data_IF_914784817146
#
_entry.id   IF_914784817146
#
_cell.length_a   1.000
_cell.length_b   1.000
_cell.length_c   1.000
_cell.angle_alpha   90.00
_cell.angle_beta   90.00
_cell.angle_gamma   90.00
#
_symmetry.space_group_name_H-M   'P 1'
#
loop_
_entity.id
_entity.type
_entity.pdbx_description
1 polymer ?
#
# COMPACT_ATOMS: atom_id res chain seq x y z
N UNK A 1 -39.22 -9.39 -17.29
CA UNK A 1 -37.71 -10.57 -17.60
C UNK A 1 -37.07 -9.61 -18.97
N UNK A 2 -36.16 -10.01 -18.36
CA UNK A 2 -35.34 -9.38 -19.84
C UNK A 2 -34.38 -10.24 -20.55
N UNK A 3 -35.01 -12.10 -20.16
CA UNK A 3 -34.02 -13.16 -20.78
C UNK A 3 -32.99 -13.32 -20.55
N UNK A 4 -32.09 -13.09 -20.16
CA UNK A 4 -30.89 -13.28 -19.02
C UNK A 4 -31.38 -14.18 -18.27
N UNK A 5 -30.25 -14.79 -17.61
CA UNK A 5 -29.39 -15.49 -16.56
C UNK A 5 -28.23 -15.29 -16.19
N UNK A 6 -28.60 -14.17 -15.67
CA UNK A 6 -26.54 -13.63 -15.19
C UNK A 6 -26.79 -13.89 -13.34
N UNK A 7 -25.28 -14.51 -13.44
CA UNK A 7 -24.96 -14.44 -12.13
C UNK A 7 -23.96 -13.32 -11.81
N UNK A 8 -24.69 -12.51 -11.30
CA UNK A 8 -23.66 -11.22 -10.77
C UNK A 8 -22.77 -11.27 -10.07
N UNK A 9 -22.81 -11.65 -8.95
CA UNK A 9 -21.89 -12.35 -7.90
C UNK A 9 -20.87 -13.11 -8.77
N UNK A 10 -20.73 -14.60 -9.03
CA UNK A 10 -20.11 -15.04 -9.91
C UNK A 10 -19.13 -13.98 -10.84
N UNK A 11 -19.44 -13.27 -11.66
CA UNK A 11 -18.80 -12.30 -12.17
C UNK A 11 -17.90 -11.24 -12.03
N UNK A 12 -18.36 -11.20 -10.64
CA UNK A 12 -17.66 -9.73 -10.01
C UNK A 12 -16.35 -10.59 -8.82
N UNK A 13 -16.40 -11.65 -8.38
CA UNK A 13 -16.01 -12.86 -7.74
C UNK A 13 -14.69 -13.64 -8.00
N UNK A 14 -13.67 -13.62 -7.79
CA UNK A 14 -12.40 -15.05 -7.91
C UNK A 14 -13.30 -15.80 -7.27
N UNK A 15 -12.77 -17.14 -8.07
CA UNK A 15 -13.20 -18.35 -6.78
C UNK A 15 -11.97 -18.70 -6.20
N UNK A 16 -10.54 -18.62 -6.11
CA UNK A 16 -9.99 -18.35 -5.51
C UNK A 16 -9.24 -16.94 -5.29
N UNK A 17 -8.48 -16.74 -3.90
CA UNK A 17 -8.28 -15.21 -3.61
C UNK A 17 -6.43 -15.79 -3.01
N UNK A 18 -5.35 -15.48 -3.53
CA UNK A 18 -4.26 -15.72 -3.37
C UNK A 18 -3.21 -14.74 -2.42
N UNK A 19 -2.95 -15.70 -1.23
CA UNK A 19 -2.29 -14.41 -0.33
C UNK A 19 -0.69 -15.20 -0.21
N UNK A 20 0.45 -14.48 -0.56
CA UNK A 20 2.24 -14.94 -0.78
C UNK A 20 2.36 -14.01 0.01
N UNK A 21 3.06 -14.22 1.03
CA UNK A 21 4.56 -13.69 2.23
C UNK A 21 5.59 -14.42 2.28
N UNK A 22 6.68 -13.46 1.36
CA UNK A 22 7.93 -13.84 1.32
C UNK A 22 8.66 -13.14 1.89
N UNK A 23 9.76 -13.87 2.88
CA UNK A 23 11.16 -13.37 3.97
C UNK A 23 12.28 -13.87 3.63
N UNK A 24 13.18 -13.31 3.41
CA UNK A 24 14.81 -13.54 3.54
C UNK A 24 15.27 -12.50 4.60
N UNK A 25 16.45 -12.92 5.09
CA UNK A 25 17.24 -12.04 6.50
C UNK A 25 18.36 -12.71 6.06
N UNK A 26 19.68 -11.85 6.59
CA UNK A 26 20.85 -12.26 6.30
C UNK A 26 21.15 -11.77 7.42
N UNK A 27 22.09 -12.22 8.95
CA UNK A 27 22.94 -11.35 9.92
C UNK A 27 23.59 -12.16 10.36
N UNK A 28 25.14 -11.25 10.59
CA UNK A 28 25.86 -11.65 10.86
C UNK A 28 26.55 -10.52 12.16
N UNK A 29 27.75 -10.64 12.87
CA UNK A 29 28.15 -10.31 13.60
C UNK A 29 29.95 -10.12 13.37
N UNK A 30 30.28 -9.29 14.03
CA UNK A 30 31.89 -9.05 14.05
C UNK A 30 32.30 -9.12 15.87
N UNK A 31 33.64 -9.29 15.76
CA UNK A 31 34.04 -9.15 17.19
C UNK A 31 33.50 -7.46 17.94
N UNK A 32 33.13 -6.52 16.90
CA UNK A 32 32.85 -5.08 17.74
C UNK A 32 31.62 -4.44 16.68
N UNK A 33 30.86 -5.54 16.19
CA UNK A 33 29.20 -5.00 15.67
C UNK A 33 28.64 -6.16 15.11
N UNK A 34 27.62 -5.35 15.17
CA UNK A 34 26.20 -6.49 14.17
C UNK A 34 26.23 -5.98 13.11
N UNK A 35 25.40 -6.49 11.93
CA UNK A 35 24.93 -5.76 10.79
C UNK A 35 23.67 -6.87 10.59
N UNK A 36 22.11 -6.57 9.74
CA UNK A 36 20.90 -7.53 9.74
C UNK A 36 20.64 -6.56 8.16
N UNK A 37 20.19 -6.96 7.02
CA UNK A 37 19.70 -7.10 6.18
C UNK A 37 18.50 -7.82 6.31
N UNK A 38 16.95 -7.43 6.04
CA UNK A 38 16.57 -8.76 5.41
C UNK A 38 15.42 -7.51 3.82
N UNK A 39 14.56 -8.84 3.31
CA UNK A 39 13.65 -8.25 1.98
C UNK A 39 12.71 -9.43 2.72
N UNK A 40 11.53 -8.66 2.11
CA UNK A 40 9.93 -9.19 2.19
C UNK A 40 8.97 -8.57 0.76
N UNK A 41 8.86 -9.55 0.33
CA UNK A 41 7.54 -9.25 -0.84
C UNK A 41 6.42 -9.91 -0.24
N UNK A 42 5.22 -9.09 -0.32
CA UNK A 42 3.97 -9.89 0.00
C UNK A 42 3.11 -9.39 -1.25
N UNK A 43 2.28 -10.59 -1.66
CA UNK A 43 1.15 -9.99 -2.51
C UNK A 43 -0.44 -10.58 -2.06
N UNK A 44 -1.55 -9.88 -1.98
CA UNK A 44 -2.42 -10.30 -1.85
C UNK A 44 -3.87 -9.89 -2.63
N UNK A 45 -4.70 -10.76 -3.13
CA UNK A 45 -5.37 -10.46 -4.13
C UNK A 45 -7.08 -10.10 -2.98
N UNK A 46 -7.65 -9.48 -3.60
CA UNK A 46 -9.02 -9.02 -3.15
C UNK A 46 -10.03 -10.34 -3.42
N UNK A 47 -11.20 -10.31 -2.90
CA UNK A 47 -12.47 -11.46 -2.98
C UNK A 47 -12.95 -11.15 -4.49
N UNK A 48 -12.67 -9.68 -4.94
CA UNK A 48 -13.29 -9.68 -6.51
C UNK A 48 -12.04 -9.41 -7.22
N UNK A 49 -12.30 -9.31 -8.68
CA UNK A 49 -11.41 -10.01 -9.78
C UNK A 49 -10.26 -8.60 -9.81
N UNK A 50 -10.74 -7.56 -9.84
CA UNK A 50 -9.88 -6.15 -9.78
C UNK A 50 -8.97 -5.98 -8.32
N UNK A 51 -9.37 -5.93 -6.91
CA UNK A 51 -8.57 -6.04 -5.77
C UNK A 51 -7.33 -6.70 -5.85
N UNK A 52 -6.25 -5.63 -5.53
CA UNK A 52 -5.54 -6.84 -5.43
C UNK A 52 -3.95 -5.29 -4.12
N UNK A 53 -2.98 -6.06 -3.87
CA UNK A 53 -1.74 -5.39 -2.90
C UNK A 53 -0.60 -6.14 -3.14
N UNK A 54 0.03 -5.14 -3.78
CA UNK A 54 1.82 -5.78 -3.83
C UNK A 54 2.73 -4.67 -2.83
N UNK A 55 3.41 -5.45 -2.05
CA UNK A 55 4.51 -4.92 -0.90
C UNK A 55 5.76 -5.58 -1.31
N UNK A 56 6.41 -4.09 -1.41
CA UNK A 56 8.09 -4.75 -1.78
C UNK A 56 8.64 -4.06 -0.39
N UNK A 57 9.64 -4.81 -0.13
CA UNK A 57 9.72 -4.15 1.75
C UNK A 57 11.47 -4.68 1.76
N UNK A 58 12.35 -4.02 2.52
CA UNK A 58 13.55 -4.01 2.97
C UNK A 58 14.19 -3.08 4.10
N UNK A 59 14.96 -3.71 4.97
CA UNK A 59 15.34 -3.63 6.01
C UNK A 59 16.69 -3.63 5.94
N UNK A 60 17.84 -2.80 6.22
CA UNK A 60 18.96 -2.49 6.80
C UNK A 60 19.48 -2.34 8.28
N UNK A 61 19.73 -2.88 9.14
CA UNK A 61 20.73 -2.91 10.41
C UNK A 61 22.10 -2.83 10.63
N UNK A 62 22.77 -2.26 10.89
CA UNK A 62 24.19 -1.97 11.77
C UNK A 62 24.07 -1.52 13.07
N UNK A 63 25.46 -2.27 14.21
CA UNK A 63 25.54 -1.88 15.14
C UNK A 63 27.45 -1.75 14.79
N UNK A 64 28.25 -0.46 15.40
CA UNK A 64 29.38 -0.66 15.18
C UNK A 64 29.81 -0.16 16.29
N UNK A 65 31.16 -0.73 17.30
CA UNK A 65 32.08 -0.49 18.06
C UNK A 65 32.97 -0.41 17.76
N UNK A 66 33.38 1.03 17.94
CA UNK A 66 35.40 1.16 17.78
C UNK A 66 35.81 2.20 18.90
N UNK A 67 37.03 2.17 19.04
CA UNK A 67 37.55 3.00 20.00
C UNK A 67 37.71 2.44 21.38
N UNK A 68 37.89 0.88 21.56
CA UNK A 68 38.11 0.31 22.29
C UNK A 68 36.70 0.47 22.98
N UNK A 69 35.09 0.23 22.64
CA UNK A 69 33.88 0.38 23.32
C UNK A 69 33.79 2.11 23.65
N UNK A 70 34.47 2.85 22.95
CA UNK A 70 34.20 4.24 23.58
C UNK A 70 33.40 5.08 22.72
N UNK A 71 33.50 4.74 21.25
CA UNK A 71 32.24 5.34 20.27
C UNK A 71 31.74 3.88 20.15
N UNK A 72 30.52 3.99 19.81
CA UNK A 72 29.10 3.14 19.39
C UNK A 72 28.31 3.99 18.18
N UNK A 73 28.33 3.80 17.16
CA UNK A 73 27.49 3.95 16.02
C UNK A 73 26.62 3.01 15.82
N UNK A 74 25.06 3.44 16.31
CA UNK A 74 24.08 2.49 15.62
C UNK A 74 22.97 3.01 14.31
N UNK A 75 22.59 2.38 13.45
CA UNK A 75 22.06 2.76 12.07
C UNK A 75 20.93 1.56 11.68
N UNK A 76 19.80 2.46 11.30
CA UNK A 76 18.56 1.49 10.60
C UNK A 76 18.21 2.13 9.16
N UNK A 77 18.39 1.18 7.97
CA UNK A 77 17.49 2.06 6.81
C UNK A 77 16.55 0.61 6.68
N UNK A 78 14.79 1.25 6.75
CA UNK A 78 13.66 0.82 5.76
C UNK A 78 12.92 1.26 5.03
N UNK A 79 12.93 0.51 3.63
CA UNK A 79 12.27 0.99 2.86
C UNK A 79 10.93 0.19 2.14
N UNK A 80 9.76 0.76 2.38
CA UNK A 80 8.61 0.03 1.73
C UNK A 80 8.06 0.61 0.93
N UNK A 81 7.56 0.04 -0.36
CA UNK A 81 6.83 0.23 -1.31
C UNK A 81 5.52 -0.88 -1.52
N UNK A 82 4.57 0.10 -1.70
CA UNK A 82 2.88 -0.28 -1.74
C UNK A 82 2.33 -0.34 -3.17
N UNK A 83 1.94 -1.22 -3.85
CA UNK A 83 0.97 -0.88 -4.77
C UNK A 83 -0.05 -1.26 -4.52
N UNK A 84 -1.22 -0.59 -4.71
CA UNK A 84 -2.90 -1.22 -4.25
C UNK A 84 -3.64 -0.75 -5.66
N UNK A 85 -4.59 -1.61 -5.69
CA UNK A 85 -5.91 -1.70 -7.15
C UNK A 85 -6.93 -1.87 -5.85
N UNK A 86 -7.84 -0.69 -6.31
CA UNK A 86 -8.99 -0.88 -5.44
C UNK A 86 -10.67 -0.97 -6.45
N UNK A 87 -11.26 -2.22 -6.11
CA UNK A 87 -12.51 -2.34 -6.39
C UNK A 87 -13.36 -1.19 -5.95
N UNK A 88 -14.57 -0.46 -6.39
CA UNK A 88 -15.36 0.53 -6.19
C UNK A 88 -16.32 0.01 -4.84
N UNK A 89 -16.62 1.14 -3.77
CA UNK A 89 -17.09 0.81 -2.93
C UNK A 89 -18.90 0.30 -3.10
N UNK A 90 -19.33 -0.53 -2.97
CA UNK A 90 -20.82 -0.97 -3.11
C UNK A 90 -21.27 -2.25 -4.32
N UNK A 91 -20.08 -2.29 -4.51
CA UNK A 91 -20.46 -3.47 -5.91
C UNK A 91 -20.77 -4.47 -5.82
N UNK A 92 -20.30 -5.18 -4.61
CA UNK A 92 -21.04 -6.35 -3.66
C UNK A 92 -22.60 -6.23 -3.65
N UNK A 93 -23.11 -5.21 -2.93
CA UNK A 93 -24.38 -5.13 -3.02
C UNK A 93 -25.15 -4.86 -4.05
N UNK A 94 -24.52 -4.21 -4.95
CA UNK A 94 -24.95 -4.33 -5.95
C UNK A 94 -25.08 -5.48 -7.30
N UNK A 95 -24.60 -6.44 -6.97
CA UNK A 95 -24.36 -7.92 -7.30
C UNK A 95 -25.13 -8.66 -6.81
N UNK A 96 -25.32 -8.38 -5.66
CA UNK A 96 -26.74 -9.39 -4.65
C UNK A 96 -28.01 -8.71 -4.98
N UNK A 97 -27.89 -7.56 -5.09
CA UNK A 97 -29.57 -6.56 -5.26
C UNK A 97 -29.82 -6.82 -7.02
N UNK A 98 -28.86 -6.80 -7.88
CA UNK A 98 -29.05 -6.80 -9.57
C UNK A 98 -30.49 -7.64 -10.04
N UNK A 99 -31.08 -7.72 -10.62
CA UNK A 99 -31.77 -8.69 -11.50
C UNK A 99 -31.31 -9.27 -12.15
N UNK A 100 -31.26 -10.64 -12.01
CA UNK A 100 -30.95 -11.41 -12.45
C UNK A 100 -30.84 -12.13 -14.06
N UNK A 101 -32.43 -11.24 -14.50
CA UNK A 101 -32.67 -11.76 -15.63
C UNK A 101 -32.31 -10.43 -16.50
N UNK A 102 -32.00 -9.27 -15.89
CA UNK A 102 -30.89 -8.57 -16.86
C UNK A 102 -29.41 -8.86 -17.61
N UNK A 103 -29.29 -8.50 -18.46
CA UNK A 103 -27.96 -9.19 -19.66
C UNK A 103 -26.69 -7.99 -18.92
N UNK A 104 -25.63 -8.93 -19.37
CA UNK A 104 -24.47 -7.84 -18.74
C UNK A 104 -24.25 -6.70 -20.34
N UNK A 105 -24.41 -6.83 -20.85
CA UNK A 105 -23.39 -6.53 -22.04
C UNK A 105 -25.41 -6.31 -23.46
N UNK A 106 -25.42 -5.15 -23.67
CA UNK A 106 -26.43 -4.99 -24.71
C UNK A 106 -25.35 -5.74 -26.08
N UNK A 107 -26.82 -5.62 -27.34
CA UNK A 107 -26.26 -6.28 -28.60
C UNK A 107 -25.50 -5.92 -29.45
N UNK A 108 -24.95 -4.09 -29.14
CA UNK A 108 -24.12 -3.39 -29.88
C UNK A 108 -22.19 -3.87 -28.60
N UNK A 109 -22.78 -5.01 -27.57
CA UNK A 109 -21.67 -5.13 -26.94
C UNK A 109 -20.90 -4.20 -25.63
N UNK A 110 -21.90 -3.09 -25.95
CA UNK A 110 -21.94 -2.27 -24.65
C UNK A 110 -21.90 -2.86 -23.55
N UNK A 111 -21.91 -1.97 -22.35
CA UNK A 111 -22.43 -2.73 -21.10
C UNK A 111 -23.59 -2.07 -20.96
N UNK A 112 -24.48 -3.04 -20.87
CA UNK A 112 -26.09 -2.60 -20.56
C UNK A 112 -26.14 -1.96 -18.84
N UNK A 113 -26.88 -0.82 -18.98
CA UNK A 113 -27.31 0.18 -18.46
C UNK A 113 -28.31 0.27 -17.74
N UNK A 114 -28.91 -0.21 -16.04
CA UNK A 114 -30.35 -0.07 -15.85
C UNK A 114 -30.86 1.37 -15.95
N UNK A 115 -32.14 1.89 -16.16
CA UNK A 115 -32.61 2.81 -16.54
C UNK A 115 -33.57 3.63 -15.39
N UNK A 116 -33.47 2.43 -14.05
CA UNK A 116 -34.37 2.62 -12.71
C UNK A 116 -33.77 3.50 -12.16
N UNK A 117 -34.80 4.54 -11.50
CA UNK A 117 -34.81 5.22 -11.31
C UNK A 117 -34.24 5.17 -9.40
N UNK A 118 -33.94 3.79 -9.38
CA UNK A 118 -32.91 3.44 -7.34
C UNK A 118 -31.70 3.36 -7.85
N UNK A 119 -31.24 3.76 -8.93
CA UNK A 119 -29.55 4.07 -9.30
C UNK A 119 -28.71 2.65 -9.21
N UNK A 120 -29.67 1.85 -9.20
CA UNK A 120 -28.91 0.00 -9.66
C UNK A 120 -28.28 0.71 -10.92
N UNK A 121 -26.96 -0.05 -10.61
CA UNK A 121 -25.51 -0.10 -11.91
C UNK A 121 -24.92 -1.57 -12.29
N UNK A 122 -24.50 -1.31 -13.44
CA UNK A 122 -24.01 -2.72 -13.72
C UNK A 122 -22.93 -2.90 -12.98
N UNK A 123 -22.60 -3.81 -12.54
CA UNK A 123 -21.19 -4.50 -10.87
C UNK A 123 -20.07 -4.55 -11.72
N UNK A 124 -20.12 -5.16 -13.38
CA UNK A 124 -19.63 -5.70 -13.98
C UNK A 124 -18.83 -4.47 -14.66
N UNK A 125 -19.68 -3.78 -15.28
CA UNK A 125 -19.42 -2.31 -15.90
C UNK A 125 -18.71 -1.41 -14.49
N UNK A 126 -18.86 -1.48 -13.27
CA UNK A 126 -18.66 -0.68 -12.17
C UNK A 126 -17.12 -0.85 -12.38
N UNK A 127 -16.61 -2.33 -12.18
CA UNK A 127 -15.43 -2.66 -11.54
C UNK A 127 -14.28 -2.65 -13.65
N UNK A 128 -14.86 -3.14 -14.60
CA UNK A 128 -13.88 -2.97 -16.31
C UNK A 128 -14.26 -1.30 -16.38
N UNK A 129 -14.61 -0.40 -15.73
CA UNK A 129 -14.52 1.02 -17.11
C UNK A 129 -14.03 2.23 -15.74
N UNK A 130 -13.49 1.64 -14.78
CA UNK A 130 -12.86 2.31 -13.35
C UNK A 130 -11.81 1.42 -13.03
N UNK A 131 -10.70 2.80 -13.00
CA UNK A 131 -9.39 1.97 -12.40
C UNK A 131 -9.02 3.06 -11.17
N UNK A 132 -8.98 1.93 -9.66
CA UNK A 132 -8.34 3.29 -8.86
C UNK A 132 -6.81 2.73 -8.09
N UNK A 133 -6.23 3.30 -8.38
CA UNK A 133 -4.89 2.31 -8.07
C UNK A 133 -4.20 3.26 -7.08
N UNK A 134 -3.57 3.11 -6.19
CA UNK A 134 -2.38 3.92 -5.33
C UNK A 134 -1.29 3.06 -5.33
N UNK A 135 -0.37 3.90 -5.08
CA UNK A 135 0.95 4.00 -4.72
C UNK A 135 1.96 4.26 -3.21
N UNK A 136 2.41 3.96 -2.58
CA UNK A 136 2.99 4.34 -1.13
C UNK A 136 4.37 4.06 -1.30
N UNK A 137 5.11 5.13 -0.54
CA UNK A 137 6.29 4.70 -0.47
C UNK A 137 6.65 5.46 0.81
N UNK A 138 7.68 4.16 1.59
CA UNK A 138 7.81 4.38 3.37
C UNK A 138 9.17 4.38 3.24
N UNK A 139 9.91 5.42 3.76
CA UNK A 139 11.27 5.17 4.15
C UNK A 139 11.84 5.75 5.61
N UNK A 140 12.35 4.64 6.39
CA UNK A 140 12.32 5.16 7.80
C UNK A 140 14.19 4.94 8.07
N UNK A 141 14.63 5.88 8.30
CA UNK A 141 15.99 5.92 8.92
C UNK A 141 16.28 6.47 10.02
N UNK A 142 17.25 5.70 10.77
CA UNK A 142 17.85 6.19 12.26
C UNK A 142 19.22 6.27 12.10
N UNK A 143 20.00 6.99 12.32
CA UNK A 143 21.52 6.95 12.73
C UNK A 143 21.78 7.47 14.09
N UNK A 144 22.74 6.73 15.11
CA UNK A 144 22.52 7.19 16.64
C UNK A 144 24.61 6.96 16.54
N UNK A 145 25.10 8.22 17.36
CA UNK A 145 26.48 7.52 17.75
C UNK A 145 26.42 8.24 18.81
N UNK A 146 26.89 7.11 19.69
CA UNK A 146 27.41 7.81 21.23
C UNK A 146 28.43 7.47 21.82
N UNK A 147 29.04 8.93 22.06
CA UNK A 147 30.51 8.40 22.89
C UNK A 147 30.41 8.61 24.33
N UNK A 148 31.53 7.51 24.83
CA UNK A 148 31.82 7.75 26.00
C UNK A 148 32.77 8.71 26.44
N UNK A 149 32.84 9.68 26.89
CA UNK A 149 33.63 10.52 27.45
C UNK A 149 34.90 10.32 28.31
N UNK A 150 33.76 9.92 29.22
CA UNK A 150 34.66 9.49 30.96
C UNK A 150 34.34 8.38 31.02
N UNK A 151 34.75 7.48 31.26
CA UNK A 151 33.95 5.95 31.95
C UNK A 151 35.29 5.29 33.10
N UNK A 152 34.97 5.29 34.62
CA UNK A 152 35.10 4.39 35.81
C UNK A 152 34.50 4.03 36.31
N UNK A 153 34.91 3.15 37.46
CA UNK A 153 34.26 2.51 38.30
C UNK A 153 32.81 3.43 39.12
N UNK A 154 33.50 4.97 39.21
CA UNK A 154 32.12 5.87 39.67
C UNK A 154 31.59 6.60 39.21
N UNK A 155 32.03 6.92 37.64
CA UNK A 155 31.14 7.98 36.90
C UNK A 155 31.44 7.64 35.80
N UNK A 156 30.48 8.11 35.23
CA UNK A 156 29.82 7.88 33.29
C UNK A 156 29.35 9.07 33.01
N UNK A 157 30.73 9.71 31.85
CA UNK A 157 30.14 10.44 31.12
C UNK A 157 29.80 10.39 29.56
N UNK A 158 28.76 10.14 28.99
CA UNK A 158 28.52 9.91 28.04
C UNK A 158 27.68 11.11 27.52
N UNK A 159 27.89 11.03 25.61
CA UNK A 159 27.22 11.90 25.04
C UNK A 159 26.70 11.43 23.57
N UNK A 160 25.47 11.50 23.12
CA UNK A 160 25.12 10.82 22.11
C UNK A 160 24.22 11.99 21.13
N UNK A 161 24.64 11.59 19.73
CA UNK A 161 23.79 12.36 18.46
C UNK A 161 23.22 11.39 17.89
N UNK A 162 21.83 11.86 17.85
CA UNK A 162 21.09 11.13 16.55
C UNK A 162 20.27 11.59 15.75
N UNK A 163 20.09 10.88 14.75
CA UNK A 163 19.26 11.40 13.69
C UNK A 163 18.36 10.33 13.21
N UNK A 164 16.81 11.34 12.76
CA UNK A 164 15.97 10.07 12.24
C UNK A 164 15.38 10.77 11.04
N UNK A 165 15.19 10.02 10.06
CA UNK A 165 14.42 10.56 8.64
C UNK A 165 13.10 9.13 8.74
N UNK A 166 11.73 10.06 8.63
CA UNK A 166 10.71 9.60 8.33
C UNK A 166 10.20 10.52 7.05
N UNK A 167 10.16 9.51 6.07
CA UNK A 167 9.76 10.09 4.79
C UNK A 167 8.25 8.83 4.11
N UNK A 168 7.46 9.60 3.93
CA UNK A 168 5.86 8.45 3.34
C UNK A 168 5.65 9.81 2.21
N UNK A 169 5.38 8.85 1.16
CA UNK A 169 4.67 9.60 0.08
C UNK A 169 3.52 8.63 -0.96
N UNK A 170 2.53 9.55 -1.12
CA UNK A 170 1.31 8.66 -1.71
C UNK A 170 0.51 9.24 -3.15
N UNK A 171 0.81 8.40 -3.74
CA UNK A 171 -0.26 8.72 -4.70
C UNK A 171 -1.50 7.65 -5.33
N UNK A 172 -2.31 8.45 -5.99
CA UNK A 172 -3.78 8.04 -5.94
C UNK A 172 -4.07 8.21 -7.26
N UNK A 173 -4.36 7.37 -8.28
CA UNK A 173 -5.44 7.59 -8.98
C UNK A 173 -6.53 7.08 -9.54
N UNK A 174 -7.48 7.75 -9.87
CA UNK A 174 -8.75 7.38 -9.79
C UNK A 174 -9.20 7.66 -11.53
N UNK A 175 -9.70 7.33 -12.20
CA UNK A 175 -10.00 6.66 -13.65
C UNK A 175 -11.36 6.66 -13.55
N UNK A 176 -12.52 7.11 -14.28
CA UNK A 176 -13.41 6.53 -14.46
C UNK A 176 -13.69 6.72 -16.08
N UNK A 177 -14.27 6.37 -17.21
CA UNK A 177 -15.03 5.93 -18.32
C UNK A 177 -16.51 6.67 -18.31
N UNK A 178 -16.21 7.43 -19.85
CA UNK A 178 -17.17 8.07 -19.98
C UNK A 178 -18.52 7.00 -20.60
N UNK A 179 -18.24 5.84 -20.38
CA UNK A 179 -18.88 5.03 -20.62
C UNK A 179 -19.76 4.43 -19.59
N UNK A 180 -19.22 4.55 -18.42
CA UNK A 180 -19.55 3.77 -16.66
C UNK A 180 -20.68 4.72 -16.89
N UNK A 181 -21.49 4.24 -15.46
CA UNK A 181 -22.32 4.72 -14.08
C UNK A 181 -22.47 6.29 -13.92
N UNK A 182 -21.12 6.59 -13.90
CA UNK A 182 -20.87 8.02 -13.50
C UNK A 182 -21.10 8.78 -14.00
N UNK A 183 -20.68 9.07 -15.81
CA UNK A 183 -21.12 9.62 -16.48
C UNK A 183 -22.78 9.37 -16.83
N UNK A 184 -23.54 8.09 -16.73
CA UNK A 184 -25.01 8.33 -17.31
C UNK A 184 -25.72 8.87 -15.64
N UNK A 185 -25.39 9.08 -14.33
CA UNK A 185 -26.05 9.80 -13.29
C UNK A 185 -25.37 10.89 -13.16
N UNK A 186 -24.26 11.38 -13.45
CA UNK A 186 -24.21 12.72 -12.77
C UNK A 186 -23.59 13.75 -14.16
N UNK A 187 -23.90 13.13 -15.47
CA UNK A 187 -23.99 13.54 -16.55
C UNK A 187 -22.44 14.38 -16.75
N UNK A 188 -21.27 13.47 -16.37
CA UNK A 188 -20.09 13.53 -16.53
C UNK A 188 -19.24 12.79 -17.35
N UNK A 189 -18.41 13.49 -18.84
CA UNK A 189 -17.85 12.59 -20.00
C UNK A 189 -16.81 11.62 -19.64
N UNK A 190 -16.87 11.61 -17.89
CA UNK A 190 -15.87 10.49 -18.01
C UNK A 190 -15.16 11.12 -16.58
N UNK A 191 -14.18 11.07 -15.58
CA UNK A 191 -13.93 11.04 -14.50
C UNK A 191 -12.21 10.98 -14.31
N UNK A 192 -11.29 12.13 -14.32
CA UNK A 192 -10.08 11.68 -13.98
C UNK A 192 -9.62 12.27 -12.53
N UNK A 193 -8.82 11.57 -11.83
CA UNK A 193 -8.55 12.36 -10.61
C UNK A 193 -7.46 11.71 -10.05
N UNK A 194 -6.14 12.57 -9.72
CA UNK A 194 -4.82 12.20 -8.88
C UNK A 194 -4.77 12.53 -7.63
N UNK A 195 -4.72 12.03 -6.83
CA UNK A 195 -4.07 12.70 -5.52
C UNK A 195 -2.80 12.47 -4.90
N UNK A 196 -1.73 12.74 -4.70
CA UNK A 196 -0.24 12.67 -4.49
C UNK A 196 -0.34 13.60 -3.34
N UNK A 197 0.10 13.30 -2.39
CA UNK A 197 0.52 13.42 -0.70
C UNK A 197 1.75 12.97 -0.36
N UNK A 198 3.12 14.03 0.34
CA UNK A 198 3.93 14.17 0.75
C UNK A 198 4.40 14.10 2.34
N UNK A 199 5.00 13.50 2.75
CA UNK A 199 4.78 13.66 4.43
C UNK A 199 6.61 13.28 4.42
N UNK A 200 7.29 14.07 4.71
CA UNK A 200 8.66 13.80 5.75
C UNK A 200 8.93 14.46 6.88
N UNK A 201 9.48 14.28 7.74
CA UNK A 201 10.00 14.47 9.15
C UNK A 201 11.42 14.24 9.31
N UNK A 202 12.37 14.99 9.65
CA UNK A 202 13.80 14.96 10.30
C UNK A 202 13.42 15.55 11.84
N UNK A 203 14.44 14.53 12.55
CA UNK A 203 14.81 14.81 13.91
C UNK A 203 16.32 14.89 13.95
N UNK A 204 16.54 15.52 14.78
CA UNK A 204 18.25 15.65 15.37
C UNK A 204 17.99 15.62 16.49
N UNK A 205 18.69 15.69 17.49
CA UNK A 205 18.73 15.15 18.81
C UNK A 205 20.15 14.91 19.67
N UNK A 206 20.24 15.96 20.57
CA UNK A 206 21.57 15.48 21.30
C UNK A 206 21.83 15.85 22.72
N UNK A 207 21.93 14.70 23.04
CA UNK A 207 22.25 14.13 24.67
C UNK A 207 23.04 14.19 25.87
N UNK A 208 23.80 14.96 26.85
CA UNK A 208 24.44 14.90 27.52
C UNK A 208 23.87 14.14 29.03
N UNK A 209 25.05 13.21 29.15
CA UNK A 209 24.31 11.85 30.06
C UNK A 209 25.98 11.86 31.36
#
# INVERSE_FOLDING_TARGET
>A
DYGADTDWYGLITRDVAYDTNQYISIDGSTKNGFYGASFNYKSANGLDIVSGREEFGGRFSMEQRVLENRLQFNGSLSARRVNETWGNDGFFDRALTMNPTMPVYNADGSYYQPTSPTGATNPVAELALRDNNGQRMYLLGTAEAKLNILQTEKHLLNTTLSYSLHYNDMKQQYYASSAGSESYWNGYKGRAEMKYQKWYTNRLEWLGN
#
